data_IF_668787398037
#
_entry.id   IF_668787398037
#
_cell.length_a   1.000
_cell.length_b   1.000
_cell.length_c   1.000
_cell.angle_alpha   90.00
_cell.angle_beta   90.00
_cell.angle_gamma   90.00
#
_symmetry.space_group_name_H-M   'P 1'
#
loop_
_entity.id
_entity.type
_entity.pdbx_description
1 polymer ?
#
# COMPACT_ATOMS: atom_id res chain seq x y z
N UNK A 1 -16.31 42.73 -5.31
CA UNK A 1 -15.51 41.45 -5.50
C UNK A 1 -16.17 40.91 -6.47
N UNK A 2 -15.74 39.82 -7.00
CA UNK A 2 -16.33 38.64 -8.01
C UNK A 2 -16.78 37.59 -6.97
N UNK A 3 -18.25 37.06 -7.85
CA UNK A 3 -18.95 36.39 -7.12
C UNK A 3 -17.51 35.12 -7.14
N UNK A 4 -16.83 34.88 -6.81
CA UNK A 4 -15.66 34.00 -6.87
C UNK A 4 -15.01 34.28 -6.07
N UNK A 5 -14.65 35.58 -5.90
CA UNK A 5 -14.03 35.78 -4.70
C UNK A 5 -15.12 35.89 -3.59
N UNK A 6 -15.94 36.41 -3.40
CA UNK A 6 -17.05 36.46 -2.28
C UNK A 6 -17.10 35.27 -1.93
N UNK A 7 -17.45 33.79 -2.53
CA UNK A 7 -17.59 32.46 -2.30
C UNK A 7 -15.75 31.95 -1.47
N UNK A 8 -15.12 32.37 -1.84
CA UNK A 8 -13.54 32.22 -1.27
C UNK A 8 -13.19 32.89 0.16
N UNK A 9 -13.53 34.12 -0.22
CA UNK A 9 -13.64 34.81 1.34
C UNK A 9 -14.61 34.00 2.52
N UNK A 10 -16.28 33.75 2.00
CA UNK A 10 -16.93 33.19 2.90
C UNK A 10 -16.88 31.90 3.29
N UNK A 11 -16.49 31.18 2.52
CA UNK A 11 -17.23 29.50 2.83
C UNK A 11 -15.20 29.23 3.40
N UNK A 12 -13.79 29.58 2.04
CA UNK A 12 -12.98 28.93 2.69
C UNK A 12 -12.12 29.89 3.62
N UNK A 13 -11.94 31.13 3.51
CA UNK A 13 -11.87 31.85 4.58
C UNK A 13 -12.27 32.28 5.86
N UNK A 14 -13.75 31.75 5.69
CA UNK A 14 -14.70 32.13 6.83
C UNK A 14 -15.05 33.67 7.24
N UNK A 15 -14.95 34.59 6.38
CA UNK A 15 -14.33 35.50 6.31
C UNK A 15 -13.33 36.66 6.68
N UNK A 16 -12.51 35.59 7.56
CA UNK A 16 -11.69 36.61 7.56
C UNK A 16 -9.97 37.02 6.82
N UNK A 17 -10.16 36.35 5.63
CA UNK A 17 -9.41 36.99 5.19
C UNK A 17 -9.50 38.51 4.49
N UNK A 18 -8.38 38.95 4.13
CA UNK A 18 -8.68 39.85 3.50
C UNK A 18 -8.51 40.57 2.25
N UNK A 19 -8.77 41.57 1.93
CA UNK A 19 -9.19 41.48 0.12
C UNK A 19 -7.82 40.87 -0.90
N UNK A 20 -6.72 41.04 -0.69
CA UNK A 20 -5.32 40.63 -0.97
C UNK A 20 -5.20 39.24 -0.98
N UNK A 21 -5.05 38.81 0.23
CA UNK A 21 -5.56 37.31 0.26
C UNK A 21 -6.74 36.60 -0.42
N UNK A 22 -7.77 36.78 -0.58
CA UNK A 22 -8.66 36.43 -1.53
C UNK A 22 -8.51 36.37 -2.73
N UNK A 23 -8.15 37.65 -3.21
CA UNK A 23 -7.51 37.57 -5.01
C UNK A 23 -6.66 37.05 -5.19
N UNK A 24 -5.45 36.91 -4.25
CA UNK A 24 -4.42 35.98 -4.39
C UNK A 24 -4.62 34.46 -4.85
N UNK A 25 -5.71 34.12 -3.50
CA UNK A 25 -6.40 32.73 -3.30
C UNK A 25 -6.99 33.12 -4.77
N UNK A 26 -8.21 33.42 -5.41
CA UNK A 26 -8.42 33.37 -6.75
C UNK A 26 -8.22 33.07 -7.90
N UNK A 27 -6.81 34.07 -8.03
CA UNK A 27 -6.12 34.23 -9.27
C UNK A 27 -4.75 33.35 -9.02
N UNK A 28 -4.15 32.68 -8.37
CA UNK A 28 -2.85 31.92 -8.32
C UNK A 28 -3.37 30.79 -8.17
N UNK A 29 -4.10 30.57 -6.90
CA UNK A 29 -4.44 29.32 -5.85
C UNK A 29 -5.23 28.39 -6.19
N UNK A 30 -6.20 28.91 -6.71
CA UNK A 30 -7.10 28.13 -7.45
C UNK A 30 -7.92 28.25 -8.54
N UNK A 31 -6.61 29.05 -9.63
CA UNK A 31 -6.63 29.44 -10.74
C UNK A 31 -7.07 28.39 -11.82
N UNK A 32 -6.62 26.99 -11.32
CA UNK A 32 -7.34 25.67 -11.72
C UNK A 32 -8.22 24.86 -11.68
N UNK A 33 -9.00 25.58 -10.83
CA UNK A 33 -10.72 24.98 -10.16
C UNK A 33 -11.53 26.21 -11.18
N UNK A 34 -12.56 25.34 -11.71
CA UNK A 34 -12.88 25.95 -12.46
C UNK A 34 -14.61 26.58 -11.26
N UNK A 35 -15.36 27.37 -11.58
CA UNK A 35 -16.57 27.95 -10.91
C UNK A 35 -17.36 26.95 -10.41
N UNK A 36 -17.41 26.08 -11.87
CA UNK A 36 -18.68 25.15 -11.04
C UNK A 36 -17.80 23.96 -10.57
N UNK A 37 -16.84 23.62 -10.12
CA UNK A 37 -15.98 22.69 -9.42
C UNK A 37 -15.62 23.50 -8.04
N UNK A 38 -15.23 24.68 -7.71
CA UNK A 38 -15.05 25.67 -6.43
C UNK A 38 -15.85 25.23 -5.26
N UNK A 39 -17.71 24.33 -5.41
CA UNK A 39 -18.25 23.75 -4.54
C UNK A 39 -17.74 22.35 -3.86
N UNK A 40 -17.37 21.71 -5.41
CA UNK A 40 -16.66 20.01 -5.08
C UNK A 40 -15.32 20.63 -3.88
N UNK A 41 -14.59 21.42 -4.35
CA UNK A 41 -13.10 21.67 -3.75
C UNK A 41 -13.51 22.08 -2.69
N UNK A 42 -14.68 23.34 -2.45
CA UNK A 42 -14.64 23.93 -0.76
C UNK A 42 -15.02 22.30 0.03
N UNK A 43 -16.38 21.51 -0.42
CA UNK A 43 -16.26 20.52 0.21
C UNK A 43 -15.44 19.30 0.59
N UNK A 44 -14.38 18.91 -0.28
CA UNK A 44 -13.47 18.46 0.15
C UNK A 44 -12.41 19.23 1.09
N UNK A 45 -11.80 20.55 0.82
CA UNK A 45 -10.84 20.98 1.54
C UNK A 45 -11.54 21.24 3.29
N UNK A 46 -12.64 21.53 3.38
CA UNK A 46 -13.22 21.32 4.65
C UNK A 46 -13.80 19.96 5.73
N UNK A 47 -13.50 18.72 4.51
CA UNK A 47 -13.10 17.35 5.27
C UNK A 47 -12.09 16.95 5.36
N UNK A 48 -10.89 17.75 5.43
CA UNK A 48 -9.49 17.32 5.23
C UNK A 48 -9.29 17.78 7.23
N UNK A 49 -9.26 16.75 8.06
CA UNK A 49 -10.17 16.76 9.25
C UNK A 49 -8.62 17.61 9.80
N UNK A 50 -7.90 18.14 9.67
CA UNK A 50 -6.83 19.35 10.07
C UNK A 50 -7.95 20.34 9.87
N UNK A 51 -7.92 20.97 11.22
CA UNK A 51 -8.84 22.35 11.50
C UNK A 51 -8.15 23.04 10.57
N UNK A 52 -8.75 23.66 9.40
CA UNK A 52 -8.02 24.06 8.29
C UNK A 52 -8.26 25.88 8.93
N UNK A 53 -7.20 25.91 9.55
CA UNK A 53 -6.57 27.59 9.44
C UNK A 53 -6.55 28.27 8.27
N UNK A 54 -7.48 29.29 8.23
CA UNK A 54 -7.75 29.71 7.33
C UNK A 54 -6.71 30.65 6.18
N UNK A 55 -5.55 29.62 5.62
CA UNK A 55 -4.32 30.13 5.46
C UNK A 55 -4.02 29.37 4.06
N UNK A 56 -3.09 30.35 3.32
CA UNK A 56 -2.76 30.47 1.97
C UNK A 56 -2.03 28.82 1.59
N UNK A 57 -1.45 28.70 2.59
CA UNK A 57 -0.49 27.37 2.54
C UNK A 57 -1.45 25.87 2.59
N UNK A 58 -2.27 26.08 3.69
CA UNK A 58 -3.49 25.24 3.68
C UNK A 58 -4.47 25.31 2.41
N UNK A 59 -4.97 26.15 1.85
CA UNK A 59 -5.16 26.25 0.13
C UNK A 59 -4.30 25.81 -0.89
N UNK A 60 -3.16 25.83 -0.85
CA UNK A 60 -2.15 25.28 -1.99
C UNK A 60 -2.18 23.36 -1.99
N UNK A 61 -2.25 22.95 -0.36
CA UNK A 61 -1.83 21.88 0.12
C UNK A 61 -3.17 20.96 -0.42
N UNK A 62 -4.26 22.14 -0.07
CA UNK A 62 -6.06 21.21 -0.68
C UNK A 62 -6.44 21.15 -1.98
N UNK A 63 -5.74 22.14 -3.01
CA UNK A 63 -5.27 21.82 -4.44
C UNK A 63 -4.54 20.92 -4.74
N UNK A 64 -3.34 20.64 -4.49
CA UNK A 64 -2.90 19.64 -5.04
C UNK A 64 -3.38 18.38 -4.32
N UNK A 65 -3.51 17.81 -3.21
CA UNK A 65 -4.30 16.44 -2.69
C UNK A 65 -5.77 16.59 -3.63
N UNK A 66 -7.02 18.01 -3.75
CA UNK A 66 -7.88 17.91 -4.90
C UNK A 66 -7.94 17.07 -5.66
N UNK A 67 -6.78 18.03 -7.14
CA UNK A 67 -6.15 17.49 -7.91
C UNK A 67 -5.32 16.16 -7.85
N UNK A 68 -5.32 15.66 -7.12
CA UNK A 68 -4.51 14.44 -6.80
C UNK A 68 -5.61 13.25 -7.09
N UNK A 69 -6.46 13.32 -6.24
CA UNK A 69 -7.78 12.35 -5.77
C UNK A 69 -8.46 12.55 -7.12
N UNK A 70 -8.52 13.56 -7.76
CA UNK A 70 -9.22 13.47 -9.27
C UNK A 70 -8.49 12.50 -10.19
N UNK A 71 -7.55 12.89 -10.47
CA UNK A 71 -6.35 12.22 -11.29
C UNK A 71 -6.77 10.84 -11.06
N UNK A 72 -6.82 10.16 -9.63
CA UNK A 72 -6.68 8.90 -9.53
C UNK A 72 -7.80 8.58 -10.04
N UNK A 73 -9.07 8.97 -9.62
CA UNK A 73 -10.23 8.81 -10.26
C UNK A 73 -10.21 8.53 -12.18
N UNK A 74 -9.29 9.11 -12.35
CA UNK A 74 -9.74 8.99 -13.77
C UNK A 74 -8.21 8.24 -14.21
N UNK A 75 -7.42 8.15 -13.18
CA UNK A 75 -6.42 6.97 -13.58
C UNK A 75 -7.07 5.50 -13.51
N UNK A 76 -7.70 5.64 -12.45
CA UNK A 76 -8.92 3.74 -12.22
C UNK A 76 -9.42 3.58 -13.28
N UNK A 77 -10.36 5.02 -14.01
CA UNK A 77 -10.88 4.51 -14.84
C UNK A 77 -10.57 4.32 -16.52
N UNK A 78 -9.50 5.26 -16.62
CA UNK A 78 -8.58 5.15 -18.17
C UNK A 78 -7.43 4.26 -17.72
N UNK A 79 -6.73 4.41 -16.87
CA UNK A 79 -5.28 3.69 -17.42
C UNK A 79 -4.28 4.42 -17.93
N UNK A 80 -4.02 6.07 -17.92
CA UNK A 80 -3.69 6.64 -18.55
C UNK A 80 -1.95 6.85 -19.36
N UNK A 81 -1.11 6.20 -18.72
CA UNK A 81 -0.17 6.29 -18.85
C UNK A 81 0.55 5.51 -19.73
N UNK A 82 1.07 5.56 -20.69
CA UNK A 82 1.45 5.00 -21.79
C UNK A 82 2.91 4.26 -21.35
N UNK A 83 3.85 5.12 -20.80
CA UNK A 83 5.20 4.42 -20.31
C UNK A 83 5.53 5.03 -19.09
N UNK A 84 6.57 4.69 -18.65
CA UNK A 84 7.26 4.52 -17.22
C UNK A 84 8.06 6.37 -16.85
N UNK A 85 8.19 6.69 -17.84
CA UNK A 85 8.38 8.53 -18.00
C UNK A 85 7.42 9.16 -17.27
N UNK A 86 6.04 9.10 -17.54
CA UNK A 86 5.05 9.55 -17.62
C UNK A 86 4.52 9.79 -16.46
N UNK A 87 4.48 7.83 -16.20
CA UNK A 87 3.77 7.54 -14.77
C UNK A 87 4.82 8.43 -13.62
N UNK A 88 6.23 8.47 -13.66
CA UNK A 88 7.63 8.89 -12.76
C UNK A 88 7.33 10.21 -12.46
N UNK A 89 6.67 11.03 -13.98
CA UNK A 89 6.66 12.02 -13.58
C UNK A 89 5.22 12.79 -13.00
N UNK A 90 4.05 12.05 -13.21
CA UNK A 90 3.10 12.00 -12.32
C UNK A 90 3.23 11.82 -10.55
N UNK A 91 4.16 10.35 -10.44
CA UNK A 91 4.71 10.23 -9.20
C UNK A 91 5.33 11.29 -8.16
N UNK A 92 6.26 11.84 -9.00
CA UNK A 92 7.15 13.11 -8.70
C UNK A 92 6.42 14.10 -8.35
N UNK A 93 5.35 14.76 -8.84
CA UNK A 93 4.38 15.83 -8.82
C UNK A 93 3.93 15.66 -7.51
N UNK A 94 2.72 14.37 -7.56
CA UNK A 94 1.79 14.30 -6.29
C UNK A 94 2.08 13.31 -4.77
N UNK A 95 2.85 12.19 -5.31
CA UNK A 95 3.52 11.02 -4.49
C UNK A 95 4.65 11.25 -3.81
N UNK A 96 5.29 12.58 -3.64
CA UNK A 96 6.32 13.10 -2.79
C UNK A 96 5.80 12.81 -1.32
N UNK A 97 6.92 11.85 -0.66
CA UNK A 97 6.41 11.54 0.88
C UNK A 97 5.32 10.62 1.06
N UNK A 98 4.66 10.10 0.10
CA UNK A 98 3.91 9.66 0.42
C UNK A 98 3.87 7.75 -0.57
N UNK A 99 3.04 6.97 0.02
CA UNK A 99 2.56 6.04 -0.35
C UNK A 99 2.26 5.66 -1.95
N UNK A 100 3.08 5.10 -2.67
CA UNK A 100 2.96 5.35 -4.42
C UNK A 100 1.69 4.04 -4.29
N UNK A 101 1.83 2.92 -3.51
CA UNK A 101 0.86 1.90 -3.97
C UNK A 101 1.70 0.91 -2.85
N UNK A 102 0.71 -0.39 -3.12
CA UNK A 102 1.08 -1.95 -2.27
C UNK A 102 0.17 -3.01 -3.02
N UNK A 103 0.90 -3.91 -2.68
CA UNK A 103 0.52 -5.12 -3.31
C UNK A 103 0.80 -5.66 -4.76
N UNK A 104 1.90 -4.68 -5.09
CA UNK A 104 2.53 -4.51 -6.17
C UNK A 104 3.40 -5.48 -6.73
N UNK A 105 4.00 -6.48 -7.40
CA UNK A 105 5.30 -7.17 -8.13
C UNK A 105 6.43 -6.41 -7.89
N UNK A 106 7.40 -5.91 -7.55
CA UNK A 106 7.81 -7.60 -6.76
C UNK A 106 7.04 -8.16 -5.18
N UNK A 107 6.64 -6.72 -4.71
CA UNK A 107 6.20 -6.12 -3.18
C UNK A 107 4.85 -6.13 -3.04
N UNK A 108 4.58 -7.64 -3.14
CA UNK A 108 3.44 -8.19 -3.04
C UNK A 108 2.78 -7.79 -1.14
N UNK A 109 3.44 -7.92 -0.56
CA UNK A 109 3.35 -7.74 1.29
C UNK A 109 4.24 -6.44 1.66
N UNK A 110 4.47 -5.56 1.44
CA UNK A 110 4.73 -4.07 1.53
C UNK A 110 4.18 -3.03 1.01
N UNK A 111 4.56 -1.97 1.10
CA UNK A 111 4.33 -0.72 0.57
C UNK A 111 5.13 -0.08 0.44
N UNK A 112 5.35 0.49 -0.96
CA UNK A 112 6.19 1.69 -1.40
C UNK A 112 6.07 2.71 -1.66
N UNK A 113 6.90 3.73 -0.92
CA UNK A 113 6.65 5.09 -0.43
C UNK A 113 7.72 5.54 -1.62
N UNK A 114 7.51 7.14 -1.63
CA UNK A 114 8.66 7.58 -2.92
C UNK A 114 9.03 8.74 -1.66
N UNK A 115 10.15 8.78 -1.39
CA UNK A 115 11.00 10.08 -0.14
C UNK A 115 11.01 11.07 -0.84
N UNK A 116 11.30 12.13 -0.04
CA UNK A 116 11.43 13.55 -0.04
C UNK A 116 12.89 13.69 -1.22
N UNK A 117 13.49 12.81 -1.51
CA UNK A 117 14.71 12.67 -2.71
C UNK A 117 14.12 11.88 -3.84
N UNK A 118 12.89 11.78 -4.02
CA UNK A 118 12.21 11.03 -5.31
C UNK A 118 12.69 9.67 -5.23
N UNK A 119 13.05 9.00 -4.34
CA UNK A 119 13.48 7.62 -4.31
C UNK A 119 12.40 7.08 -3.90
N UNK A 120 12.30 5.82 -4.48
CA UNK A 120 11.49 4.88 -3.56
C UNK A 120 12.27 3.81 -2.71
N UNK A 121 11.17 3.75 -1.81
CA UNK A 121 11.61 3.01 -0.58
C UNK A 121 10.71 2.23 -0.07
N UNK A 122 10.89 1.21 0.08
CA UNK A 122 10.39 -0.34 1.31
C UNK A 122 10.11 -0.01 1.86
N UNK A 123 8.62 0.22 2.72
CA UNK A 123 8.36 0.73 4.21
C UNK A 123 8.45 -0.42 5.23
N UNK A 124 8.81 -2.01 4.56
CA UNK A 124 9.12 -2.67 5.64
C UNK A 124 10.75 -2.54 6.11
N UNK A 125 11.41 -2.33 4.97
CA UNK A 125 13.21 -2.17 5.53
C UNK A 125 13.69 -0.71 5.34
N UNK A 126 12.89 0.09 4.70
CA UNK A 126 13.20 1.28 5.16
C UNK A 126 14.44 1.30 3.76
N UNK A 127 14.95 0.84 2.77
CA UNK A 127 15.44 1.04 2.10
C UNK A 127 15.60 1.30 0.52
N UNK A 128 16.41 2.26 -0.27
CA UNK A 128 16.14 2.41 -0.94
C UNK A 128 15.89 1.13 -2.30
N UNK A 129 15.18 0.68 -3.39
CA UNK A 129 14.94 -0.20 -3.94
C UNK A 129 16.27 0.16 -4.79
N UNK A 130 16.86 -0.74 -5.26
CA UNK A 130 18.06 -0.73 -6.14
C UNK A 130 17.33 -0.93 -8.06
N UNK A 131 18.28 -1.00 -8.83
CA UNK A 131 17.65 -0.33 -9.92
C UNK A 131 16.83 -1.79 -10.73
N UNK A 132 16.64 -2.68 -10.42
CA UNK A 132 16.19 -4.06 -10.74
C UNK A 132 15.07 -4.08 -10.12
N UNK A 133 14.75 -3.88 -8.77
CA UNK A 133 13.61 -4.04 -8.43
C UNK A 133 12.47 -3.07 -8.48
N UNK A 134 13.50 -1.60 -8.60
CA UNK A 134 12.67 -0.13 -9.22
C UNK A 134 11.82 -0.37 -10.52
N UNK A 135 12.59 -1.21 -11.54
CA UNK A 135 12.40 -1.02 -12.79
C UNK A 135 10.99 -2.16 -12.86
N UNK A 136 11.25 -3.51 -12.21
CA UNK A 136 10.17 -4.07 -11.92
C UNK A 136 8.89 -3.31 -11.47
N UNK A 137 9.46 -2.51 -10.50
CA UNK A 137 8.32 -2.26 -9.81
C UNK A 137 7.26 -1.59 -10.52
N UNK A 138 7.92 -0.39 -10.94
CA UNK A 138 7.02 0.57 -11.95
C UNK A 138 6.72 -0.01 -13.12
N UNK A 139 7.37 -0.91 -14.26
CA UNK A 139 6.70 -2.09 -14.88
C UNK A 139 5.22 -2.62 -14.66
N UNK A 140 5.42 -2.85 -13.42
CA UNK A 140 4.29 -3.94 -12.84
C UNK A 140 3.38 -2.32 -12.39
N UNK A 141 3.67 -1.45 -12.17
CA UNK A 141 2.53 -0.31 -11.72
C UNK A 141 2.03 0.46 -12.84
N UNK A 142 2.91 0.17 -13.46
CA UNK A 142 2.18 0.83 -15.36
C UNK A 142 1.36 -0.16 -15.64
N UNK A 143 1.08 -1.87 -15.19
CA UNK A 143 0.45 -2.53 -15.96
C UNK A 143 -1.31 -2.31 -14.96
N UNK A 144 -0.44 -1.98 -13.52
CA UNK A 144 -1.60 -1.72 -12.74
C UNK A 144 -2.25 -0.72 -12.15
N UNK A 145 -2.28 0.15 -12.87
CA UNK A 145 -2.48 1.64 -12.27
C UNK A 145 -3.40 1.97 -11.33
N UNK A 146 -4.49 1.41 -11.49
CA UNK A 146 -5.61 1.22 -10.56
C UNK A 146 -4.92 1.32 -9.10
N UNK A 147 -4.15 0.41 -8.49
CA UNK A 147 -3.06 0.08 -7.83
C UNK A 147 -2.09 1.20 -6.62
N UNK A 148 -2.12 2.65 -7.77
CA UNK A 148 -1.82 3.53 -7.54
C UNK A 148 -2.33 4.22 -6.59
N UNK A 149 -1.32 4.61 -5.30
CA UNK A 149 -2.19 5.09 -3.78
C UNK A 149 -2.87 4.25 -3.57
N UNK A 150 -2.36 3.31 -3.48
CA UNK A 150 -3.81 2.64 -3.03
C UNK A 150 -3.10 1.71 -1.87
N UNK A 151 -3.35 1.79 -0.43
CA UNK A 151 -2.82 1.02 0.66
C UNK A 151 -3.70 -0.47 0.79
N UNK A 152 -2.83 -1.24 0.95
CA UNK A 152 -3.21 -2.74 1.09
C UNK A 152 -2.89 -3.32 2.80
N UNK A 153 -3.47 -2.77 3.38
CA UNK A 153 -3.25 -3.08 5.04
C UNK A 153 -3.75 -4.44 5.13
N UNK A 154 -4.61 -5.18 4.72
CA UNK A 154 -5.68 -6.83 4.25
C UNK A 154 -3.91 -7.73 3.97
N UNK A 155 -3.48 -6.90 3.11
CA UNK A 155 -2.19 -7.61 2.26
C UNK A 155 -1.20 -7.97 3.50
N UNK A 156 -0.79 -6.51 4.28
CA UNK A 156 0.52 -6.64 5.53
C UNK A 156 0.25 -7.48 6.49
N UNK A 157 -1.12 -7.19 7.01
CA UNK A 157 -1.77 -8.00 8.19
C UNK A 157 -1.76 -9.81 7.66
N UNK A 158 -2.10 -10.34 6.58
CA UNK A 158 -2.34 -11.29 6.30
C UNK A 158 -0.77 -12.43 6.54
N UNK A 159 0.04 -11.62 5.72
CA UNK A 159 1.77 -11.64 6.02
C UNK A 159 1.93 -12.23 7.24
N UNK A 160 1.61 -11.00 8.69
CA UNK A 160 2.08 -11.10 9.96
C UNK A 160 1.40 -12.19 10.16
N UNK A 161 0.30 -12.75 10.00
CA UNK A 161 -0.95 -13.91 9.99
C UNK A 161 0.09 -14.86 9.89
N UNK A 162 0.25 -15.42 8.84
CA UNK A 162 0.89 -16.07 8.12
C UNK A 162 2.36 -16.40 8.88
N UNK A 163 3.34 -15.39 9.26
CA UNK A 163 4.71 -15.33 9.75
C UNK A 163 4.40 -15.88 11.15
N UNK A 164 3.18 -15.80 11.73
CA UNK A 164 2.89 -15.76 13.43
C UNK A 164 2.12 -17.36 13.35
N UNK A 165 1.85 -17.56 12.47
CA UNK A 165 1.70 -18.95 12.30
C UNK A 165 2.83 -19.91 12.48
N UNK A 166 3.15 -19.73 11.21
CA UNK A 166 4.85 -20.30 11.50
C UNK A 166 5.54 -20.65 12.35
N UNK A 167 5.99 -19.48 13.12
CA UNK A 167 7.02 -19.48 14.43
C UNK A 167 5.81 -20.38 15.31
N UNK A 168 4.39 -20.13 15.14
CA UNK A 168 3.65 -20.89 16.35
C UNK A 168 4.24 -22.45 15.87
N UNK A 169 4.03 -22.96 14.74
CA UNK A 169 4.40 -24.50 14.39
C UNK A 169 5.75 -24.98 14.60
N UNK A 170 6.33 -23.82 14.62
CA UNK A 170 8.23 -23.84 14.56
C UNK A 170 8.53 -24.19 16.11
N UNK A 171 7.52 -23.54 17.19
CA UNK A 171 7.94 -23.17 18.22
C UNK A 171 7.55 -24.04 18.81
N UNK A 172 6.39 -25.08 18.69
CA UNK A 172 5.75 -26.25 19.25
C UNK A 172 6.18 -27.44 19.04
N UNK A 173 6.43 -28.12 20.42
CA UNK A 173 7.07 -28.91 21.04
C UNK A 173 6.38 -30.43 20.00
N UNK A 174 7.18 -31.55 19.55
CA UNK A 174 6.31 -32.55 18.75
C UNK A 174 5.35 -32.88 19.60
N UNK A 175 5.16 -33.43 21.29
CA UNK A 175 4.08 -33.74 21.65
C UNK A 175 3.07 -32.63 21.76
N UNK A 176 3.18 -31.26 21.30
CA UNK A 176 2.15 -30.52 21.18
C UNK A 176 1.26 -30.54 19.66
N UNK A 177 2.14 -30.83 18.58
CA UNK A 177 2.07 -31.20 17.59
C UNK A 177 0.77 -32.88 17.58
N UNK A 178 1.27 -33.78 17.71
CA UNK A 178 0.16 -34.98 17.74
C UNK A 178 -0.83 -34.38 18.56
N UNK A 179 -0.77 -33.76 20.27
CA UNK A 179 -2.13 -33.53 20.53
C UNK A 179 -3.13 -32.61 19.65
N UNK A 180 -2.42 -31.89 18.88
CA UNK A 180 -3.34 -30.96 17.99
C UNK A 180 -3.50 -31.52 16.87
N UNK A 181 -3.28 -32.93 16.58
CA UNK A 181 -3.62 -33.57 15.41
C UNK A 181 -2.95 -33.48 13.84
N UNK A 182 -2.48 -32.42 14.18
CA UNK A 182 -1.05 -31.26 12.95
C UNK A 182 -0.62 -32.85 12.07
N UNK A 183 -0.48 -34.02 12.22
CA UNK A 183 -0.02 -35.59 11.10
C UNK A 183 -1.26 -35.62 10.86
N UNK A 184 -2.41 -35.48 10.07
CA UNK A 184 -3.10 -36.33 9.49
C UNK A 184 -2.68 -37.44 8.40
N UNK A 185 -2.24 -38.58 9.28
CA UNK A 185 -1.59 -39.53 8.18
C UNK A 185 -2.97 -40.27 8.26
N UNK A 186 -3.49 -41.05 7.37
CA UNK A 186 -4.06 -41.65 6.52
C UNK A 186 -3.77 -43.11 7.63
N UNK A 187 -4.55 -43.90 8.11
CA UNK A 187 -4.91 -44.67 9.08
C UNK A 187 -3.86 -46.10 8.41
N UNK A 188 -4.26 -46.55 7.33
CA UNK A 188 -3.97 -47.78 6.05
C UNK A 188 -2.61 -47.43 5.93
N UNK A 189 -1.49 -45.94 6.16
CA UNK A 189 -0.51 -45.79 5.73
C UNK A 189 0.36 -46.06 6.68
N UNK A 190 -0.38 -45.58 8.04
CA UNK A 190 0.57 -45.89 9.72
C UNK A 190 0.35 -47.50 9.73
N UNK A 191 -0.34 -48.26 9.26
CA UNK A 191 -0.93 -49.93 9.15
C UNK A 191 0.42 -50.51 8.62
N UNK A 192 0.23 -49.96 7.30
CA UNK A 192 1.17 -50.61 6.38
C UNK A 192 2.70 -50.41 6.56
N UNK A 193 2.58 -49.61 7.44
CA UNK A 193 4.61 -49.03 8.50
C UNK A 193 4.83 -49.63 9.28
N UNK A 194 3.86 -50.10 10.13
CA UNK A 194 4.15 -50.93 11.30
C UNK A 194 3.58 -52.34 10.60
N UNK A 195 3.31 -52.78 9.92
CA UNK A 195 3.33 -54.23 9.19
C UNK A 195 4.90 -54.15 8.36
N UNK A 196 5.49 -53.31 8.03
CA UNK A 196 6.82 -53.51 7.77
C UNK A 196 8.31 -53.21 8.46
N UNK A 197 7.93 -53.02 9.28
CA UNK A 197 8.37 -52.88 11.16
C UNK A 197 8.36 -54.51 11.72
N UNK A 198 7.30 -54.80 11.67
CA UNK A 198 7.16 -56.24 12.28
C UNK A 198 7.91 -57.11 11.53
N UNK A 199 7.96 -56.95 9.89
CA UNK A 199 8.63 -57.55 9.45
C UNK A 199 9.82 -57.98 9.54
N UNK A 200 10.76 -56.21 9.86
CA UNK A 200 12.30 -56.74 10.10
C UNK A 200 12.23 -57.30 11.09
N UNK A 201 11.46 -56.98 12.48
CA UNK A 201 11.73 -57.62 13.07
C UNK A 201 11.25 -59.26 13.52
N UNK A 202 11.06 -59.98 12.80
CA UNK A 202 10.90 -61.31 12.17
C UNK A 202 12.23 -61.72 11.57
N UNK A 203 13.43 -61.54 11.68
CA UNK A 203 14.26 -62.19 10.87
C UNK A 203 15.06 -63.06 12.14
N UNK A 204 14.77 -64.37 11.48
CA UNK A 204 16.00 -64.82 12.67
C UNK A 204 17.18 -64.06 12.63
N UNK A 205 18.12 -63.89 14.15
CA UNK A 205 19.23 -63.65 14.23
C UNK A 205 19.79 -64.99 14.37
N UNK A 206 20.32 -64.56 12.87
CA UNK A 206 21.51 -65.78 12.95
C UNK A 206 22.65 -65.62 13.24
N UNK A 207 22.95 -66.56 14.86
CA UNK A 207 23.87 -66.45 15.49
C UNK A 207 25.29 -67.70 14.49
N UNK A 208 25.59 -66.82 13.74
CA UNK A 208 26.92 -67.70 13.73
C UNK A 208 27.91 -67.18 14.57
N UNK A 209 28.55 -68.61 15.43
CA UNK A 209 29.73 -68.66 15.96
C UNK A 209 30.65 -68.35 15.82
N UNK A 210 31.93 -67.92 16.27
CA UNK A 210 32.99 -67.16 16.33
C UNK A 210 33.57 -68.60 16.75
N UNK A 211 34.71 -68.91 15.48
CA UNK A 211 35.96 -69.29 15.88
C UNK A 211 36.60 -69.26 15.30
#
# INVERSE_FOLDING_TARGET
MSQREEFISSVLFSGQADKTQVKFASESVLKDISDEQLNGFALFALSMKTKYDNSIQMLLNAVSEYQKENYLKTIRATKPFQNIQSLRNFLNTYFKGKIVGSGIKPFIYTSIRLNDELQLINENTQRVLNADDECEFLENLLKEQELIGVYRGDLIASRIKKRDEMVLEAEMTESEKIEAKFYHKDKQEIDEAWARLSKLTKMPLNKKAIA
#
